data_IF_316889501090
#
_entry.id   IF_316889501090
#
_cell.length_a   1.000
_cell.length_b   1.000
_cell.length_c   1.000
_cell.angle_alpha   90.00
_cell.angle_beta   90.00
_cell.angle_gamma   90.00
#
_symmetry.space_group_name_H-M   'P 1'
#
loop_
_entity.id
_entity.type
_entity.pdbx_description
1 polymer ?
#
# COMPACT_ATOMS: atom_id res chain seq x y z
N UNK A 1 -3.73 -1.24 -21.93
CA UNK A 1 -3.28 0.28 -21.44
C UNK A 1 -3.94 0.91 -21.01
N UNK A 2 -4.19 1.27 -19.26
CA UNK A 2 -5.29 1.58 -18.41
C UNK A 2 -4.84 3.45 -18.40
N UNK A 3 -4.61 3.88 -19.65
CA UNK A 3 -4.75 5.01 -19.43
C UNK A 3 -6.04 6.21 -19.02
N UNK A 4 -6.70 5.37 -18.44
CA UNK A 4 -7.92 5.85 -18.03
C UNK A 4 -7.26 5.73 -16.52
N UNK A 5 -5.95 5.14 -15.57
CA UNK A 5 -6.20 4.99 -14.84
C UNK A 5 -5.26 6.39 -14.07
N UNK A 6 -4.29 6.78 -15.01
CA UNK A 6 -3.24 7.53 -14.21
C UNK A 6 -3.88 9.04 -14.59
N UNK A 7 -4.29 9.33 -15.87
CA UNK A 7 -5.07 10.80 -16.21
C UNK A 7 -5.96 11.17 -14.92
N UNK A 8 -6.99 10.31 -14.54
CA UNK A 8 -8.15 10.32 -13.39
C UNK A 8 -7.34 10.38 -12.06
N UNK A 9 -6.13 9.83 -11.40
CA UNK A 9 -5.49 10.08 -10.29
C UNK A 9 -4.79 11.25 -10.47
N UNK A 10 -4.10 11.90 -11.34
CA UNK A 10 -3.72 13.24 -11.57
C UNK A 10 -4.75 14.39 -11.40
N UNK A 11 -5.86 14.49 -12.16
CA UNK A 11 -7.56 15.02 -12.28
C UNK A 11 -7.83 14.60 -10.57
N UNK A 12 -7.91 13.46 -10.01
CA UNK A 12 -8.54 13.64 -8.68
C UNK A 12 -7.39 14.10 -7.85
N UNK A 13 -5.95 14.06 -8.18
CA UNK A 13 -4.51 15.33 -7.31
C UNK A 13 -4.70 16.40 -7.32
N UNK A 14 -5.33 16.88 -8.65
CA UNK A 14 -5.06 18.11 -8.92
C UNK A 14 -6.51 18.83 -7.78
N UNK A 15 -7.61 17.97 -7.79
CA UNK A 15 -8.91 18.72 -7.28
C UNK A 15 -8.57 18.49 -5.89
N UNK A 16 -7.67 18.19 -5.31
CA UNK A 16 -7.97 18.56 -3.89
C UNK A 16 -6.48 18.83 -3.13
N UNK A 17 -5.52 18.66 -3.93
CA UNK A 17 -3.80 19.01 -3.73
C UNK A 17 -4.21 21.14 -3.40
N UNK A 18 -4.40 21.40 -4.56
CA UNK A 18 -4.79 23.00 -4.19
C UNK A 18 -5.94 23.44 -3.20
N UNK A 19 -7.09 22.80 -2.81
CA UNK A 19 -7.82 23.12 -2.01
C UNK A 19 -7.14 22.72 -0.40
N UNK A 20 -6.23 21.52 -0.43
CA UNK A 20 -5.87 21.68 0.74
C UNK A 20 -4.44 22.34 1.21
N UNK A 21 -4.03 22.84 0.23
CA UNK A 21 -2.85 23.83 0.60
C UNK A 21 -3.56 25.34 1.10
N UNK A 22 -4.66 25.71 0.50
CA UNK A 22 -5.34 27.14 0.75
C UNK A 22 -6.13 27.37 2.01
N UNK A 23 -7.05 25.84 2.62
CA UNK A 23 -7.07 25.16 3.73
C UNK A 23 -6.86 24.54 4.43
N UNK A 24 -5.79 24.57 5.13
CA UNK A 24 -4.78 23.53 5.65
C UNK A 24 -5.64 23.15 7.02
N UNK A 25 -6.94 24.07 7.64
CA UNK A 25 -7.64 23.29 8.60
C UNK A 25 -8.65 22.45 8.06
N UNK A 26 -8.43 22.44 6.98
CA UNK A 26 -9.72 21.41 6.23
C UNK A 26 -9.24 19.69 6.07
N UNK A 27 -10.15 18.78 7.27
CA UNK A 27 -9.80 17.80 6.93
C UNK A 27 -10.15 16.68 5.82
N UNK A 28 -10.88 17.31 5.61
CA UNK A 28 -11.55 16.63 4.14
C UNK A 28 -10.61 16.70 2.81
N UNK A 29 -10.36 17.49 2.69
CA UNK A 29 -9.05 18.22 1.73
C UNK A 29 -7.59 17.49 2.12
N UNK A 30 -7.14 18.07 3.26
CA UNK A 30 -6.32 16.91 3.37
C UNK A 30 -6.03 15.81 3.42
N UNK A 31 -6.33 15.13 3.80
CA UNK A 31 -6.63 13.69 3.69
C UNK A 31 -7.29 12.67 2.08
N UNK A 32 -7.84 13.37 1.82
CA UNK A 32 -8.23 13.12 0.19
C UNK A 32 -6.93 13.70 -0.68
N UNK A 33 -6.62 15.11 -0.48
CA UNK A 33 -4.91 14.81 -1.18
C UNK A 33 -4.12 14.24 -0.99
N UNK A 34 -4.26 13.56 0.36
CA UNK A 34 -2.69 12.49 0.92
C UNK A 34 -3.46 11.13 0.06
N UNK A 35 -4.41 10.81 -0.33
CA UNK A 35 -4.94 9.56 -0.69
C UNK A 35 -4.99 9.54 -2.63
N UNK A 36 -5.06 11.15 -2.86
CA UNK A 36 -4.89 11.27 -4.47
C UNK A 36 -3.14 11.11 -4.55
N UNK A 37 -2.39 11.70 -4.05
CA UNK A 37 -1.25 11.59 -4.05
C UNK A 37 -0.59 10.21 -4.09
N UNK A 38 -1.00 9.12 -3.32
CA UNK A 38 -0.69 8.14 -3.22
C UNK A 38 -1.58 7.06 -4.55
N UNK A 39 -2.52 7.20 -4.96
CA UNK A 39 -3.01 6.68 -6.25
C UNK A 39 -2.28 7.09 -7.54
N UNK A 40 -1.57 8.57 -7.28
CA UNK A 40 -1.06 9.37 -8.37
C UNK A 40 0.50 8.43 -8.48
N UNK A 41 0.55 8.59 -7.36
CA UNK A 41 2.39 8.26 -7.31
C UNK A 41 2.20 6.90 -7.71
N UNK A 42 1.78 5.84 -7.25
CA UNK A 42 1.99 4.21 -7.27
C UNK A 42 1.68 3.89 -8.46
N UNK A 43 0.54 4.52 -9.12
CA UNK A 43 0.10 4.12 -10.62
C UNK A 43 1.42 4.46 -11.45
N UNK A 44 2.66 5.83 -10.92
CA UNK A 44 3.28 6.06 -11.90
C UNK A 44 4.54 5.03 -12.14
N UNK A 45 4.80 4.50 -10.34
CA UNK A 45 5.60 3.47 -10.39
C UNK A 45 5.08 2.31 -10.92
N UNK A 46 4.14 1.83 -10.99
CA UNK A 46 2.95 0.17 -11.64
C UNK A 46 3.16 0.80 -12.96
N UNK A 47 3.19 1.54 -13.42
CA UNK A 47 3.39 2.03 -15.08
C UNK A 47 5.25 1.81 -15.48
N UNK A 48 5.65 1.69 -14.48
CA UNK A 48 7.56 1.75 -14.84
C UNK A 48 7.33 3.41 -15.63
N UNK A 49 7.58 4.49 -15.30
CA UNK A 49 7.03 5.91 -15.98
C UNK A 49 8.70 5.95 -15.55
N UNK A 50 9.55 7.37 -16.64
CA UNK A 50 10.88 7.32 -16.42
C UNK A 50 11.04 7.98 -15.36
N UNK A 51 10.13 8.85 -15.12
CA UNK A 51 10.24 9.77 -13.73
C UNK A 51 9.43 9.60 -12.53
N UNK A 52 9.01 8.37 -12.25
CA UNK A 52 8.04 7.64 -10.94
C UNK A 52 8.83 8.18 -9.66
N UNK A 53 10.31 7.74 -9.95
CA UNK A 53 10.80 7.77 -8.67
C UNK A 53 11.57 9.42 -8.12
N UNK A 54 11.10 10.26 -9.28
CA UNK A 54 11.54 11.70 -8.62
C UNK A 54 10.03 11.82 -8.29
N UNK A 55 8.97 11.49 -8.99
CA UNK A 55 7.51 11.86 -8.50
C UNK A 55 7.32 11.20 -7.23
N UNK A 56 7.34 9.69 -6.99
CA UNK A 56 7.19 9.41 -6.05
C UNK A 56 7.62 10.19 -4.54
N UNK A 57 9.16 10.01 -4.56
CA UNK A 57 10.36 10.92 -4.01
C UNK A 57 9.32 12.35 -3.59
N UNK A 58 9.11 13.10 -3.89
CA UNK A 58 8.36 14.55 -3.88
C UNK A 58 7.02 13.96 -3.37
N UNK A 59 6.29 13.29 -3.86
CA UNK A 59 5.06 13.40 -3.59
C UNK A 59 4.60 12.32 -2.64
N UNK A 60 5.09 11.88 -2.62
CA UNK A 60 5.29 10.90 -1.21
C UNK A 60 5.57 11.67 -0.10
N UNK A 61 6.41 12.56 0.02
CA UNK A 61 6.46 13.61 1.25
C UNK A 61 5.67 14.62 1.83
N UNK A 62 5.08 15.25 0.29
CA UNK A 62 4.04 15.95 0.45
C UNK A 62 2.45 15.41 0.68
N UNK A 63 2.36 13.74 0.38
CA UNK A 63 1.08 13.10 1.25
C UNK A 63 1.09 12.85 2.63
N UNK A 64 2.59 12.56 3.14
CA UNK A 64 2.53 12.17 4.40
C UNK A 64 2.08 13.31 4.89
N UNK A 65 2.82 14.66 4.65
CA UNK A 65 2.69 15.87 5.40
C UNK A 65 1.08 16.41 5.16
N UNK A 66 0.08 16.39 4.07
CA UNK A 66 -0.84 16.23 4.17
C UNK A 66 -1.95 15.27 5.20
N UNK A 67 -1.27 13.81 5.03
CA UNK A 67 -1.96 12.83 6.54
C UNK A 67 -1.58 13.54 7.60
N UNK A 68 -0.33 13.99 8.29
CA UNK A 68 -0.53 14.79 9.63
C UNK A 68 -1.66 15.85 9.74
N UNK A 69 -1.59 16.30 8.89
CA UNK A 69 -2.31 17.61 8.99
C UNK A 69 -3.99 17.03 9.43
N UNK A 70 -3.91 16.01 8.79
CA UNK A 70 -5.63 15.57 8.60
C UNK A 70 -5.99 15.11 10.19
N UNK A 71 -4.75 14.50 10.22
CA UNK A 71 -4.77 13.18 11.51
C UNK A 71 -4.91 14.06 12.75
N UNK A 72 -3.85 15.40 12.72
CA UNK A 72 -3.93 16.56 14.22
C UNK A 72 -5.54 16.94 13.72
N UNK A 73 -6.00 17.12 13.25
CA UNK A 73 -7.90 17.78 13.20
C UNK A 73 -8.83 16.57 12.93
N UNK A 74 -8.11 14.93 13.14
CA UNK A 74 -9.27 14.36 13.29
C UNK A 74 -8.42 12.75 13.64
N UNK A 75 -8.00 12.92 15.03
CA UNK A 75 -7.27 11.83 15.20
C UNK A 75 -7.66 10.60 15.48
N UNK A 76 -9.37 10.49 15.35
CA UNK A 76 -10.29 9.19 15.71
C UNK A 76 -10.82 8.59 14.07
N UNK A 77 -10.37 8.89 13.14
CA UNK A 77 -10.50 8.32 11.89
C UNK A 77 -9.24 7.94 11.10
N UNK A 78 -9.64 6.84 10.55
CA UNK A 78 -8.46 6.05 10.16
C UNK A 78 -7.74 6.64 8.66
N UNK A 79 -8.35 7.25 7.80
CA UNK A 79 -8.09 7.69 7.14
C UNK A 79 -6.90 8.12 6.76
N UNK A 80 -6.38 9.10 7.40
CA UNK A 80 -4.94 9.90 7.06
C UNK A 80 -4.03 8.59 7.77
N UNK A 81 -4.18 8.10 8.89
CA UNK A 81 -3.25 7.34 9.40
C UNK A 81 -3.21 5.87 8.30
N UNK A 82 -3.84 5.44 7.05
CA UNK A 82 -3.76 4.98 6.22
C UNK A 82 -2.76 5.21 5.23
N UNK A 83 -3.26 6.17 4.95
CA UNK A 83 -2.72 7.22 3.70
C UNK A 83 -1.48 7.73 3.92
N UNK A 84 -1.01 7.95 5.30
CA UNK A 84 0.61 8.08 5.82
C UNK A 84 1.15 6.92 5.49
N UNK A 85 1.29 5.86 5.88
CA UNK A 85 1.55 4.65 6.01
C UNK A 85 2.03 4.14 4.18
N UNK A 86 1.07 4.04 3.32
CA UNK A 86 0.47 4.16 1.86
C UNK A 86 1.92 5.25 1.20
N UNK A 87 1.44 6.69 1.80
CA UNK A 87 2.80 7.67 0.77
C UNK A 87 4.08 6.92 1.22
N UNK A 88 4.62 6.83 2.71
CA UNK A 88 5.78 6.53 2.91
C UNK A 88 6.15 5.01 2.07
N UNK A 89 5.42 3.92 1.74
CA UNK A 89 5.26 3.21 0.69
C UNK A 89 5.86 3.71 -1.12
N UNK A 90 5.50 4.40 -1.13
CA UNK A 90 5.88 4.70 -2.73
C UNK A 90 7.11 6.05 -2.21
N UNK A 91 7.56 6.20 -1.21
CA UNK A 91 8.52 7.04 -0.94
C UNK A 91 9.78 6.30 -0.85
N UNK A 92 9.16 5.37 -0.01
CA UNK A 92 10.37 4.34 0.06
C UNK A 92 10.87 3.90 -1.00
N UNK A 93 10.51 3.46 -1.70
CA UNK A 93 10.35 2.57 -3.13
C UNK A 93 11.08 3.23 -3.81
N UNK A 94 11.18 4.68 -3.75
CA UNK A 94 11.82 5.77 -4.76
C UNK A 94 13.39 5.89 -4.16
N UNK A 95 13.22 6.12 -2.80
CA UNK A 95 14.66 6.82 -2.28
C UNK A 95 15.68 5.24 -1.51
N UNK A 96 14.94 4.43 -1.65
CA UNK A 96 15.34 3.19 -0.71
C UNK A 96 15.50 3.23 0.61
N UNK A 97 14.97 2.18 1.24
CA UNK A 97 14.31 1.51 2.34
C UNK A 97 15.66 2.12 3.18
N UNK A 98 16.82 2.30 3.33
CA UNK A 98 17.76 2.65 4.12
C UNK A 98 17.85 3.77 4.28
N UNK A 99 17.60 4.91 3.07
CA UNK A 99 17.24 6.38 3.59
C UNK A 99 15.77 6.60 4.26
N UNK A 100 14.67 5.63 4.44
CA UNK A 100 13.80 6.02 4.98
C UNK A 100 13.79 5.70 6.45
N UNK A 101 14.90 4.62 6.68
CA UNK A 101 15.16 4.03 8.00
C UNK A 101 15.73 5.44 8.73
N UNK A 102 17.04 6.36 8.16
CA UNK A 102 18.01 7.19 8.82
C UNK A 102 16.84 8.20 9.03
N UNK A 103 15.49 8.33 8.51
CA UNK A 103 14.84 9.39 8.59
C UNK A 103 13.97 9.21 9.51
N UNK A 104 13.63 8.12 10.44
CA UNK A 104 12.55 7.20 11.24
C UNK A 104 11.75 6.88 10.63
N UNK A 105 11.47 6.98 9.55
CA UNK A 105 9.93 6.64 8.76
C UNK A 105 9.52 4.83 9.57
N UNK A 106 10.23 4.34 9.47
CA UNK A 106 10.11 2.64 10.11
C UNK A 106 8.75 2.54 11.23
N UNK A 107 9.01 3.60 12.54
CA UNK A 107 8.04 3.80 13.56
C UNK A 107 7.04 4.31 13.59
N UNK A 108 6.80 4.94 12.70
CA UNK A 108 6.02 6.35 12.08
C UNK A 108 4.99 5.47 11.18
N UNK A 109 5.30 4.89 10.32
CA UNK A 109 4.78 3.78 9.46
C UNK A 109 3.61 2.94 10.07
N UNK A 110 4.53 2.41 11.19
CA UNK A 110 4.22 0.48 11.95
C UNK A 110 2.81 1.84 12.76
N UNK A 111 3.27 2.48 13.43
CA UNK A 111 2.14 3.41 14.33
C UNK A 111 1.06 3.93 13.92
N UNK A 112 1.00 4.60 12.58
CA UNK A 112 0.07 4.52 11.89
C UNK A 112 -0.60 3.78 11.01
N UNK A 113 -0.26 2.84 10.50
CA UNK A 113 -0.65 1.44 9.92
C UNK A 113 -1.64 0.57 11.40
N UNK A 114 -0.69 0.74 12.33
CA UNK A 114 -1.61 -0.11 13.51
C UNK A 114 -3.03 0.79 14.14
N UNK A 115 -2.67 2.13 14.16
CA UNK A 115 -4.03 2.70 14.36
C UNK A 115 -5.05 3.30 13.48
N UNK A 116 -4.84 2.77 12.12
CA UNK A 116 -5.69 2.49 11.10
C UNK A 116 -6.42 1.48 11.30
N UNK A 117 -5.54 -0.04 11.28
CA UNK A 117 -6.20 -0.90 11.66
C UNK A 117 -7.15 -1.09 13.34
N UNK A 118 -6.64 -0.45 14.42
CA UNK A 118 -7.39 -0.49 15.85
C UNK A 118 -9.01 0.53 15.27
N UNK A 119 -8.65 1.85 14.60
CA UNK A 119 -9.81 2.12 14.72
C UNK A 119 -10.70 2.00 13.17
N UNK A 120 -10.82 1.29 12.56
CA UNK A 120 -11.38 0.70 11.76
C UNK A 120 -11.27 -0.33 10.65
N UNK A 121 -10.81 -1.24 11.12
CA UNK A 121 -9.50 -2.61 9.43
C UNK A 121 -10.72 -2.71 8.72
N UNK A 122 -11.64 -2.29 8.69
CA UNK A 122 -12.61 -2.76 7.54
C UNK A 122 -12.61 -1.34 6.51
N UNK A 123 -11.97 0.10 6.93
CA UNK A 123 -11.74 0.93 5.86
C UNK A 123 -11.40 0.41 4.26
N UNK A 124 -12.21 1.04 3.75
CA UNK A 124 -11.43 0.79 2.27
C UNK A 124 -11.28 -0.90 1.98
N UNK A 125 -12.27 -1.57 2.36
CA UNK A 125 -12.44 -2.67 1.81
C UNK A 125 -11.00 -3.42 2.44
N UNK A 126 -10.67 -3.26 3.76
CA UNK A 126 -9.75 -3.96 4.50
C UNK A 126 -8.56 -4.12 4.00
N UNK A 127 -8.08 -2.59 3.65
CA UNK A 127 -7.32 -1.86 3.36
C UNK A 127 -5.75 -1.68 4.71
N UNK A 128 -6.75 -1.79 5.65
CA UNK A 128 -5.62 -1.31 7.23
C UNK A 128 -5.05 -2.95 7.26
N UNK A 129 -5.58 -3.84 6.95
CA UNK A 129 -5.47 -5.31 7.43
C UNK A 129 -4.36 -5.38 6.91
N UNK A 130 -4.07 -5.52 5.46
CA UNK A 130 -3.23 -6.21 4.31
C UNK A 130 -2.04 -4.79 4.01
N UNK A 131 -2.06 -3.98 4.22
CA UNK A 131 -1.24 -2.67 4.42
C UNK A 131 -0.49 -2.70 6.01
N UNK A 132 -0.83 -3.23 6.82
CA UNK A 132 0.18 -3.75 8.46
C UNK A 132 0.37 -5.23 7.73
N UNK A 133 -0.16 -5.54 7.11
CA UNK A 133 0.78 -7.06 6.73
C UNK A 133 1.89 -6.68 5.96
N UNK A 134 1.73 -5.88 4.50
CA UNK A 134 2.73 -5.37 3.76
C UNK A 134 4.07 -5.22 4.62
N UNK A 135 3.66 -3.66 5.55
CA UNK A 135 4.57 -3.28 6.12
C UNK A 135 5.62 -4.23 7.01
N UNK A 136 4.84 -5.69 7.87
CA UNK A 136 5.56 -6.50 8.63
C UNK A 136 6.59 -7.37 7.97
N UNK A 137 5.93 -7.65 6.63
CA UNK A 137 6.84 -8.11 5.69
C UNK A 137 8.17 -7.59 4.72
N UNK A 138 7.52 -6.31 4.60
CA UNK A 138 8.81 -5.77 3.63
C UNK A 138 9.79 -4.63 4.00
N UNK A 139 9.73 -4.30 5.76
CA UNK A 139 10.55 -3.83 6.67
C UNK A 139 12.18 -4.58 6.53
N UNK A 140 13.03 -4.07 6.90
CA UNK A 140 14.56 -4.93 6.62
C UNK A 140 14.73 -5.97 7.84
N UNK A 141 15.07 -7.15 8.06
CA UNK A 141 15.99 -7.72 9.03
C UNK A 141 16.57 -6.35 10.02
N UNK A 142 16.35 -6.55 11.54
CA UNK A 142 15.92 -7.46 12.39
C UNK A 142 14.26 -7.42 12.62
N UNK A 143 13.64 -6.10 11.89
CA UNK A 143 12.65 -5.60 11.98
C UNK A 143 11.22 -6.56 11.49
N UNK A 144 11.56 -7.17 10.37
CA UNK A 144 10.43 -7.77 9.76
C UNK A 144 10.05 -9.19 10.79
N UNK A 145 8.76 -8.83 10.74
CA UNK A 145 7.53 -10.22 10.82
C UNK A 145 6.54 -10.67 10.04
N UNK A 146 7.53 -11.37 9.40
CA UNK A 146 6.66 -12.68 8.23
C UNK A 146 5.80 -13.63 8.66
N UNK A 147 5.60 -14.28 10.30
CA UNK A 147 4.17 -14.70 10.77
C UNK A 147 3.53 -13.98 10.75
N UNK A 148 3.75 -12.48 11.98
CA UNK A 148 2.77 -11.36 11.73
C UNK A 148 1.74 -10.88 10.41
N UNK A 149 2.72 -10.75 9.37
CA UNK A 149 2.45 -10.59 8.14
C UNK A 149 1.07 -11.58 7.76
N UNK A 150 1.67 -12.87 8.17
CA UNK A 150 0.82 -14.22 7.53
C UNK A 150 -0.79 -14.00 8.38
N UNK A 151 -0.68 -13.94 9.28
CA UNK A 151 -1.75 -13.47 10.45
C UNK A 151 -3.15 -12.47 9.94
N UNK A 152 -2.24 -11.24 9.49
CA UNK A 152 -3.14 -10.79 8.86
C UNK A 152 -3.85 -10.84 7.69
N UNK A 153 -2.71 -11.17 6.58
CA UNK A 153 -3.09 -11.95 5.72
C UNK A 153 -4.45 -12.94 5.39
N UNK A 154 -4.15 -13.85 6.54
CA UNK A 154 -5.34 -14.98 6.83
C UNK A 154 -6.52 -14.18 7.39
N UNK A 155 -6.13 -13.00 8.38
CA UNK A 155 -7.31 -12.24 8.65
C UNK A 155 -8.06 -11.67 7.24
N UNK A 156 -7.25 -11.10 6.55
CA UNK A 156 -8.08 -10.15 5.54
C UNK A 156 -8.74 -11.52 4.56
N UNK A 157 -8.43 -12.78 4.09
CA UNK A 157 -8.79 -13.88 3.47
C UNK A 157 -9.91 -14.40 4.25
N UNK A 158 -10.67 -14.20 5.45
CA UNK A 158 -11.68 -14.48 5.93
C UNK A 158 -12.85 -12.89 5.28
N UNK A 159 -12.04 -11.86 5.54
CA UNK A 159 -13.47 -11.00 5.15
C UNK A 159 -13.97 -11.13 3.63
N UNK A 160 -14.90 -10.56 3.56
CA UNK A 160 -15.74 -10.54 1.89
C UNK A 160 -15.33 -9.88 1.26
N UNK A 161 -14.60 -8.84 1.19
CA UNK A 161 -13.44 -8.02 0.65
C UNK A 161 -12.44 -8.44 -0.16
N UNK A 162 -11.45 -9.81 0.51
CA UNK A 162 -11.02 -10.72 -0.33
C UNK A 162 -11.14 -10.95 -1.40
N UNK A 163 -12.65 -11.44 -1.77
CA UNK A 163 -12.74 -11.80 -3.50
C UNK A 163 -13.26 -10.63 -4.47
N UNK A 164 -12.77 -9.01 -3.78
CA UNK A 164 -12.53 -8.68 -4.64
C UNK A 164 -11.39 -7.85 -5.93
N UNK A 165 -11.16 -7.79 -6.88
CA UNK A 165 -10.06 -7.94 -7.69
C UNK A 165 -9.60 -6.58 -7.60
N UNK A 166 -9.82 -5.43 -6.81
CA UNK A 166 -9.02 -4.37 -6.44
C UNK A 166 -8.25 -4.94 -5.19
N UNK A 167 -8.06 -5.95 -4.72
CA UNK A 167 -7.23 -6.20 -3.34
C UNK A 167 -6.85 -7.79 -3.65
N UNK A 168 -6.35 -7.87 -5.14
CA UNK A 168 -5.77 -8.66 -5.65
C UNK A 168 -3.64 -8.81 -5.08
N UNK A 169 -3.49 -7.83 -4.63
CA UNK A 169 -2.58 -7.78 -4.32
C UNK A 169 -2.10 -8.50 -2.59
N UNK A 170 -3.07 -8.58 -1.99
CA UNK A 170 -2.94 -9.17 -0.74
C UNK A 170 -2.77 -10.66 -0.70
N UNK A 171 -3.07 -11.33 -2.23
CA UNK A 171 -2.79 -12.64 -2.30
C UNK A 171 -1.64 -12.98 -2.76
N UNK A 172 -1.04 -11.97 -3.36
CA UNK A 172 0.34 -11.92 -3.93
C UNK A 172 1.54 -12.03 -2.79
N UNK A 173 1.19 -11.12 -1.97
CA UNK A 173 1.95 -10.58 -0.87
C UNK A 173 2.41 -11.85 -0.08
N UNK A 174 0.74 -12.51 0.13
CA UNK A 174 0.57 -13.76 1.12
C UNK A 174 1.20 -15.43 0.54
N UNK A 175 0.94 -15.44 -0.82
CA UNK A 175 1.87 -16.33 -2.27
C UNK A 175 3.09 -15.98 -1.63
N UNK A 176 4.29 -14.95 -1.76
CA UNK A 176 5.06 -14.83 -1.43
C UNK A 176 6.12 -15.49 -0.33
N UNK A 177 5.26 -14.63 1.08
CA UNK A 177 5.53 -15.52 2.26
C UNK A 177 5.45 -17.13 2.12
N UNK A 178 4.54 -17.74 1.64
CA UNK A 178 4.31 -19.17 1.19
C UNK A 178 5.37 -19.78 0.56
N UNK A 179 6.07 -18.93 -0.58
CA UNK A 179 6.78 -19.71 -1.36
C UNK A 179 7.74 -19.83 -1.02
N UNK A 180 8.21 -19.05 0.24
CA UNK A 180 9.97 -18.96 0.64
C UNK A 180 9.94 -19.88 1.73
N UNK A 181 8.51 -20.91 2.31
CA UNK A 181 8.71 -22.04 3.34
C UNK A 181 9.07 -22.85 2.68
N UNK A 182 9.78 -23.51 3.63
CA UNK A 182 10.17 -25.47 3.42
C UNK A 182 9.19 -26.32 3.15
N UNK A 183 8.59 -27.09 1.98
CA UNK A 183 7.73 -28.06 1.98
C UNK A 183 6.95 -27.95 0.69
N UNK A 184 6.03 -29.05 0.24
CA UNK A 184 5.22 -29.36 -0.76
C UNK A 184 4.23 -27.99 -0.42
N UNK A 185 3.65 -28.16 0.82
CA UNK A 185 2.04 -27.95 1.14
C UNK A 185 1.76 -26.41 0.75
N UNK A 186 3.15 -25.82 1.20
CA UNK A 186 2.95 -24.33 1.40
C UNK A 186 3.27 -23.55 0.22
N UNK A 187 3.74 -24.35 -0.88
CA UNK A 187 4.66 -24.20 -1.99
C UNK A 187 2.70 -24.37 -3.31
N UNK A 188 2.07 -25.23 -2.84
CA UNK A 188 0.84 -25.63 -3.37
C UNK A 188 0.02 -24.70 -3.16
N UNK A 189 0.35 -24.17 -1.91
CA UNK A 189 -0.71 -23.05 -1.68
C UNK A 189 -0.41 -21.63 -2.21
N UNK A 190 0.77 -21.67 -2.34
CA UNK A 190 0.95 -20.16 -3.16
C UNK A 190 1.33 -20.33 -4.46
N UNK A 191 1.45 -21.45 -5.35
CA UNK A 191 0.95 -21.97 -6.71
C UNK A 191 -0.67 -21.56 -6.87
N UNK A 192 -1.40 -21.63 -5.84
CA UNK A 192 -3.31 -21.83 -6.20
C UNK A 192 -3.53 -20.57 -6.05
N UNK A 193 -2.88 -19.51 -4.77
CA UNK A 193 -3.11 -18.09 -4.72
C UNK A 193 -2.45 -17.41 -6.12
N UNK A 194 -1.41 -17.73 -6.51
CA UNK A 194 -1.17 -16.58 -7.89
C UNK A 194 -2.06 -17.03 -9.16
N UNK A 195 -2.12 -18.28 -9.38
CA UNK A 195 -3.34 -18.69 -10.24
C UNK A 195 -4.55 -18.48 -10.49
N UNK A 196 -5.08 -17.95 -9.02
CA UNK A 196 -6.40 -17.13 -9.21
C UNK A 196 -6.35 -16.37 -8.94
N UNK A 197 -4.86 -15.55 -8.22
CA UNK A 197 -4.33 -13.97 -8.87
C UNK A 197 -4.78 -13.62 -10.28
N UNK A 198 -4.11 -14.06 -10.77
CA UNK A 198 -4.09 -14.51 -12.14
C UNK A 198 -5.22 -14.10 -13.14
N UNK A 199 -6.42 -14.95 -12.77
CA UNK A 199 -7.59 -15.48 -13.30
C UNK A 199 -8.56 -14.07 -13.02
N UNK A 200 -7.98 -13.22 -11.50
CA UNK A 200 -8.77 -11.95 -10.52
C UNK A 200 -8.41 -10.94 -11.90
N UNK A 201 -7.22 -10.72 -12.02
CA UNK A 201 -6.80 -9.03 -12.45
C UNK A 201 -6.29 -9.07 -13.89
N UNK A 202 -6.61 -8.41 -14.67
CA UNK A 202 -5.75 -7.70 -16.15
C UNK A 202 -5.02 -6.83 -15.79
N UNK A 203 -4.04 -6.16 -14.74
CA UNK A 203 -3.64 -5.27 -14.00
C UNK A 203 -2.03 -6.28 -14.41
N UNK A 204 -1.31 -5.92 -15.69
CA UNK A 204 0.15 -6.34 -16.14
C UNK A 204 0.97 -5.87 -14.68
N UNK A 205 1.01 -4.92 -13.74
CA UNK A 205 1.83 -5.24 -13.15
C UNK A 205 1.72 -6.31 -12.07
N UNK A 206 0.22 -6.21 -11.18
CA UNK A 206 0.47 -7.65 -10.92
C UNK A 206 0.34 -9.31 -11.28
N UNK A 207 -0.12 -9.23 -13.10
CA UNK A 207 0.57 -10.20 -13.41
C UNK A 207 2.05 -10.21 -13.43
N UNK A 208 2.61 -9.52 -13.87
CA UNK A 208 4.09 -9.84 -13.92
C UNK A 208 4.86 -9.93 -12.61
N UNK A 209 4.02 -9.45 -11.54
CA UNK A 209 4.53 -9.86 -9.86
C UNK A 209 4.06 -11.54 -9.64
N UNK A 210 3.02 -11.41 -10.14
CA UNK A 210 2.49 -13.41 -9.84
C UNK A 210 3.01 -14.05 -10.35
N UNK A 211 3.56 -13.62 -11.46
CA UNK A 211 4.38 -14.66 -12.93
C UNK A 211 5.68 -14.89 -12.11
N UNK A 212 6.43 -13.70 -11.46
CA UNK A 212 7.76 -13.89 -11.43
C UNK A 212 7.86 -14.89 -9.73
N UNK A 213 6.43 -14.61 -9.18
CA UNK A 213 7.14 -16.05 -8.22
C UNK A 213 6.11 -17.12 -8.35
N UNK A 214 5.66 -17.46 -9.53
CA UNK A 214 5.22 -18.61 -9.86
C UNK A 214 6.48 -19.67 -10.55
N UNK A 215 7.88 -18.21 -11.04
CA UNK A 215 8.93 -19.16 -11.81
C UNK A 215 9.97 -19.37 -10.56
N UNK A 216 9.62 -19.12 -9.67
CA UNK A 216 10.60 -19.54 -8.05
C UNK A 216 10.24 -20.66 -7.39
N UNK A 217 9.02 -21.67 -7.57
CA UNK A 217 7.74 -22.07 -7.07
C UNK A 217 8.83 -23.62 -7.09
#
# INVERSE_FOLDING_TARGET
>A
MSAGGLENYKQAMDIYVGPADKEPANYEYNWKASKSIWKYGFETEKLDLPDWKDTCRVLGKKGMAFAEKAIALEPDKPNAYLYYGRNVGIYTDAVSILTALKEGLKDKTQENLEKAYQLDKTFEKGAPIYSLGKYWQLVPWPFMDKDKAMELYREFQKTEFYKDPVNVEARIYMAEILAEKWGDEPKAEAKALLEEALKMTNDKYWQKRANDVLKDL
#
